data_IF_612933868547
#
_entry.id   IF_612933868547
#
_cell.length_a   1.000
_cell.length_b   1.000
_cell.length_c   1.000
_cell.angle_alpha   90.00
_cell.angle_beta   90.00
_cell.angle_gamma   90.00
#
_symmetry.space_group_name_H-M   'P 1'
#
loop_
_entity.id
_entity.type
_entity.pdbx_description
1 polymer ?
#
# COMPACT_ATOMS: atom_id res chain seq x y z
N UNK A 1 -2.74 6.71 7.87
CA UNK A 1 -2.53 5.20 7.15
C UNK A 1 -2.08 4.44 8.15
N UNK A 2 -2.51 2.96 8.18
CA UNK A 2 -0.99 2.07 8.75
C UNK A 2 -0.59 1.27 7.96
N UNK A 3 0.52 0.83 7.93
CA UNK A 3 1.31 -0.34 7.45
C UNK A 3 0.93 -1.49 7.77
N UNK A 4 0.09 -2.62 6.94
CA UNK A 4 -0.37 -3.84 7.08
C UNK A 4 0.14 -4.88 5.74
N UNK A 5 1.79 -4.90 6.40
CA UNK A 5 2.95 -6.18 5.45
C UNK A 5 1.78 -7.41 5.21
N UNK A 6 2.40 -8.14 3.59
CA UNK A 6 2.20 -9.16 3.61
C UNK A 6 3.15 -10.21 2.98
N UNK A 7 3.00 -10.98 2.91
CA UNK A 7 4.11 -12.19 2.31
C UNK A 7 3.58 -12.13 0.91
N UNK A 8 4.11 -12.59 0.25
CA UNK A 8 4.18 -12.95 -1.23
C UNK A 8 3.95 -14.09 -1.98
N UNK A 9 3.12 -15.12 -2.15
CA UNK A 9 3.10 -16.19 -2.26
C UNK A 9 3.35 -16.42 -3.58
N UNK A 10 3.96 -17.97 -3.74
CA UNK A 10 4.98 -18.20 -5.25
C UNK A 10 3.01 -18.71 -5.79
N UNK A 11 2.24 -19.20 -5.04
CA UNK A 11 1.03 -19.57 -5.48
C UNK A 11 -0.73 -19.21 -4.31
N UNK A 12 -1.32 -18.79 -4.91
CA UNK A 12 -2.58 -18.95 -3.71
C UNK A 12 -2.42 -16.38 -3.94
N UNK A 13 -3.08 -16.76 -2.19
CA UNK A 13 -2.83 -15.07 -1.72
C UNK A 13 -2.04 -14.72 -1.00
N UNK A 14 -1.61 -13.53 -0.85
CA UNK A 14 -0.86 -12.96 -0.20
C UNK A 14 -1.26 -12.96 1.57
N UNK A 15 -0.33 -13.60 2.14
CA UNK A 15 -0.72 -13.73 3.84
C UNK A 15 -0.37 -12.52 4.25
N UNK A 16 -1.26 -12.16 5.31
CA UNK A 16 -1.10 -10.54 6.04
C UNK A 16 -0.26 -10.96 7.51
N UNK A 17 0.45 -10.60 7.76
CA UNK A 17 1.69 -10.93 8.42
C UNK A 17 2.11 -9.57 9.19
N UNK A 18 2.35 -9.56 10.98
CA UNK A 18 2.61 -8.49 11.65
C UNK A 18 4.39 -8.09 11.38
N UNK A 19 4.06 -6.85 11.25
CA UNK A 19 5.75 -6.23 11.39
C UNK A 19 6.24 -6.54 11.64
N UNK A 20 6.41 -7.23 12.89
CA UNK A 20 7.58 -8.02 13.83
C UNK A 20 7.94 -9.61 13.10
N UNK A 21 6.71 -9.95 12.68
CA UNK A 21 6.95 -10.79 11.77
C UNK A 21 8.25 -10.69 10.14
N UNK A 22 7.58 -9.62 9.33
CA UNK A 22 8.50 -9.26 8.44
C UNK A 22 9.37 -8.55 8.95
N UNK A 23 10.04 -7.74 10.25
CA UNK A 23 11.12 -7.81 10.95
C UNK A 23 12.42 -8.87 10.96
N UNK A 24 11.56 -10.08 10.97
CA UNK A 24 12.31 -11.42 11.04
C UNK A 24 12.72 -11.54 9.74
N UNK A 25 11.78 -11.61 8.83
CA UNK A 25 11.63 -12.25 7.63
C UNK A 25 13.19 -11.55 6.57
N UNK A 26 13.35 -10.34 6.40
CA UNK A 26 13.89 -9.20 6.40
C UNK A 26 15.13 -7.86 6.72
N UNK A 27 14.76 -8.12 8.40
CA UNK A 27 15.71 -7.67 9.34
C UNK A 27 15.21 -5.99 9.74
N UNK A 28 15.18 -5.93 10.46
CA UNK A 28 14.70 -4.75 11.07
C UNK A 28 14.78 -3.11 10.71
N UNK A 29 16.10 -3.35 10.20
CA UNK A 29 16.01 -1.64 9.57
C UNK A 29 15.36 -1.90 8.60
N UNK A 30 15.49 -2.60 7.49
CA UNK A 30 15.01 -2.61 6.12
C UNK A 30 13.46 -2.83 6.39
N UNK A 31 13.16 -3.31 7.46
CA UNK A 31 11.37 -3.58 7.60
C UNK A 31 10.88 -1.76 7.93
N UNK A 32 11.54 -0.95 8.75
CA UNK A 32 11.51 0.75 9.23
C UNK A 32 11.75 1.26 7.84
N UNK A 33 12.46 0.97 6.79
CA UNK A 33 12.41 1.67 5.71
C UNK A 33 11.42 1.58 4.92
N UNK A 34 11.29 0.36 4.77
CA UNK A 34 10.02 -0.07 3.77
C UNK A 34 8.77 0.38 4.40
N UNK A 35 8.57 0.35 5.65
CA UNK A 35 7.15 1.07 6.14
C UNK A 35 7.08 2.17 6.23
N UNK A 36 8.32 3.15 6.30
CA UNK A 36 7.94 4.77 5.89
C UNK A 36 8.14 5.56 4.86
N UNK A 37 8.84 4.62 3.57
CA UNK A 37 8.74 4.68 2.28
C UNK A 37 7.03 4.47 1.95
N UNK A 38 6.97 3.39 2.42
CA UNK A 38 5.30 3.37 1.99
C UNK A 38 4.20 4.11 2.86
N UNK A 39 3.83 4.41 4.35
CA UNK A 39 3.28 5.78 4.58
C UNK A 39 3.92 6.34 3.55
N UNK A 40 5.05 7.53 3.57
CA UNK A 40 5.04 8.53 2.92
C UNK A 40 4.60 8.51 1.45
N UNK A 41 4.86 7.52 0.68
CA UNK A 41 4.41 7.63 -0.69
C UNK A 41 2.48 7.27 -0.83
N UNK A 42 2.14 6.54 -0.15
CA UNK A 42 0.83 6.39 0.29
C UNK A 42 0.24 7.91 0.57
N UNK A 43 0.24 8.66 1.83
CA UNK A 43 -0.08 9.74 1.92
C UNK A 43 -0.28 10.76 0.71
N UNK A 44 1.04 10.79 0.32
CA UNK A 44 1.58 11.86 -0.81
C UNK A 44 0.50 11.38 -1.43
N UNK A 45 0.23 10.50 -2.34
CA UNK A 45 -0.90 9.85 -3.43
C UNK A 45 -2.18 9.98 -3.05
N UNK A 46 -2.68 10.22 -1.63
CA UNK A 46 -4.16 10.01 -1.11
C UNK A 46 -4.68 11.50 -1.11
N UNK A 47 -3.38 12.09 -0.77
CA UNK A 47 -3.57 13.97 -0.43
C UNK A 47 -4.16 14.63 -1.48
N UNK A 48 -3.09 14.15 -2.60
CA UNK A 48 -3.45 14.49 -4.14
C UNK A 48 -4.58 14.02 -4.86
N UNK A 49 -4.88 12.86 -4.43
CA UNK A 49 -6.10 12.07 -5.00
C UNK A 49 -7.22 12.47 -4.31
N UNK A 50 -7.30 13.07 -2.95
CA UNK A 50 -8.59 13.76 -2.48
C UNK A 50 -9.00 15.02 -3.01
N UNK A 51 -7.84 15.67 -3.53
CA UNK A 51 -7.83 17.04 -4.12
C UNK A 51 -9.10 17.15 -5.64
N UNK A 52 -9.33 15.43 -5.63
CA UNK A 52 -9.63 15.50 -7.08
C UNK A 52 -10.81 14.22 -7.16
N UNK A 53 -11.25 14.52 -5.72
CA UNK A 53 -12.44 14.03 -5.49
C UNK A 53 -12.65 12.40 -5.20
N UNK A 54 -11.19 12.22 -5.45
CA UNK A 54 -11.04 10.21 -4.79
C UNK A 54 -10.52 10.39 -3.91
N UNK A 55 -11.11 9.02 -3.18
CA UNK A 55 -10.12 8.37 -1.98
C UNK A 55 -9.54 7.31 -2.48
N UNK A 56 -8.19 7.18 -1.72
CA UNK A 56 -7.12 5.58 -2.11
C UNK A 56 -7.35 5.14 -0.58
N UNK A 57 -8.61 4.02 -0.42
CA UNK A 57 -8.73 3.39 1.03
C UNK A 57 -7.27 2.60 1.52
N UNK A 58 -6.59 2.29 0.01
CA UNK A 58 -5.52 1.57 0.41
C UNK A 58 -4.81 0.85 -1.20
N UNK A 59 -3.41 0.59 -0.62
CA UNK A 59 -2.72 0.38 -2.06
C UNK A 59 -1.87 -0.67 -1.61
N UNK A 60 -1.78 -1.67 -2.39
CA UNK A 60 -0.01 -2.21 -2.61
C UNK A 60 1.16 -1.69 -3.26
N UNK A 61 1.94 -1.80 -2.82
CA UNK A 61 3.27 -1.34 -2.91
C UNK A 61 5.00 -2.37 -2.89
N UNK A 62 5.51 -3.25 -4.03
CA UNK A 62 6.33 -3.66 -4.27
C UNK A 62 7.69 -3.03 -4.26
N UNK A 63 8.68 -3.36 -3.59
CA UNK A 63 10.59 -2.90 -3.81
C UNK A 63 10.84 -3.68 -3.77
N UNK A 64 11.71 -3.59 -4.53
CA UNK A 64 13.37 -4.51 -5.44
C UNK A 64 13.96 -3.67 -4.62
N UNK A 65 15.56 -4.34 -4.47
CA UNK A 65 16.58 -3.71 -4.65
C UNK A 65 17.63 -3.85 -5.22
N UNK A 66 18.08 -2.51 -5.69
CA UNK A 66 19.81 -2.32 -7.00
C UNK A 66 20.86 -1.96 -6.26
N UNK A 67 21.67 -2.17 -6.60
CA UNK A 67 23.18 -1.14 -6.34
C UNK A 67 22.84 0.19 -5.89
N UNK A 68 21.70 0.94 -6.14
CA UNK A 68 21.32 2.14 -6.07
C UNK A 68 20.53 2.06 -4.45
N UNK A 69 19.75 1.09 -4.40
CA UNK A 69 19.62 0.71 -3.02
C UNK A 69 17.95 0.20 -2.93
N UNK A 70 16.66 0.63 -2.20
CA UNK A 70 15.18 0.59 -2.64
C UNK A 70 15.12 1.28 -3.20
N UNK A 71 14.43 0.36 -4.40
CA UNK A 71 13.67 0.73 -5.73
C UNK A 71 12.28 0.76 -5.62
N UNK A 72 11.50 1.25 -5.59
CA UNK A 72 10.17 0.97 -6.03
C UNK A 72 9.70 0.14 -7.21
N UNK A 73 8.70 -0.86 -7.36
CA UNK A 73 8.83 -1.20 -8.46
C UNK A 73 7.45 -2.18 -9.26
N UNK A 74 7.02 -3.16 -9.59
CA UNK A 74 5.30 -3.51 -10.12
C UNK A 74 4.43 -1.96 -10.47
N UNK A 75 3.51 -2.82 -10.49
CA UNK A 75 2.06 -1.00 -10.65
C UNK A 75 1.98 -0.37 -9.54
N UNK A 76 1.77 0.74 -10.01
CA UNK A 76 1.36 1.20 -8.67
C UNK A 76 0.24 2.50 -8.75
N UNK A 77 -0.38 2.66 -7.76
CA UNK A 77 -1.48 3.39 -7.20
C UNK A 77 -2.51 3.16 -8.65
N UNK A 78 -2.89 1.88 -9.25
CA UNK A 78 -3.94 1.75 -10.28
C UNK A 78 -4.99 0.94 -9.41
N UNK A 79 -6.00 1.07 -10.25
CA UNK A 79 -7.00 -0.27 -9.62
C UNK A 79 -7.05 -1.04 -9.44
N UNK A 80 -6.34 -1.49 -10.37
CA UNK A 80 -5.88 -3.54 -9.96
C UNK A 80 -5.15 -3.56 -8.44
N UNK A 81 -3.61 -2.71 -8.19
CA UNK A 81 -3.50 -2.18 -6.59
C UNK A 81 -3.70 -1.82 -5.76
N UNK A 82 -5.01 -1.13 -5.74
CA UNK A 82 -6.03 0.14 -4.98
C UNK A 82 -7.14 0.40 -4.79
N UNK A 83 -7.62 0.07 -4.04
CA UNK A 83 -9.49 0.44 -3.95
C UNK A 83 -9.66 2.35 -4.28
N UNK A 84 -10.18 2.66 -5.20
CA UNK A 84 -10.47 4.00 -5.30
C UNK A 84 -12.21 4.09 -5.07
N UNK A 85 -12.43 4.91 -4.14
CA UNK A 85 -13.59 5.53 -4.08
C UNK A 85 -14.16 6.56 -3.83
N UNK A 86 -15.08 6.85 -5.03
CA UNK A 86 -15.98 8.56 -5.21
C UNK A 86 -15.73 9.31 -3.93
N UNK A 87 -15.41 10.37 -3.50
CA UNK A 87 -15.52 10.69 -2.44
C UNK A 87 -16.43 11.58 -2.07
N UNK A 88 -17.32 11.86 -2.68
CA UNK A 88 -18.81 12.42 -2.57
C UNK A 88 -19.84 11.57 -2.64
N UNK A 89 -19.59 10.22 -2.69
CA UNK A 89 -20.53 8.74 -2.04
C UNK A 89 -20.03 8.50 -0.91
N UNK A 90 -18.90 8.52 -0.64
CA UNK A 90 -18.33 7.90 0.87
C UNK A 90 -18.94 8.28 1.95
N UNK A 91 -19.17 7.09 2.71
CA UNK A 91 -20.08 7.13 4.15
C UNK A 91 -19.44 5.88 5.02
N UNK A 92 -19.13 6.19 5.61
CA UNK A 92 -18.63 5.26 6.72
C UNK A 92 -19.54 4.08 7.07
N UNK A 93 -19.29 2.90 8.07
CA UNK A 93 -20.90 2.29 8.11
C UNK A 93 -21.31 1.19 7.02
N UNK A 94 -21.10 0.87 5.90
CA UNK A 94 -21.11 0.82 4.66
C UNK A 94 -20.20 0.28 3.80
N UNK A 95 -20.35 -0.89 2.59
CA UNK A 95 -19.44 -0.95 1.58
C UNK A 95 -19.96 0.68 0.57
N UNK A 96 -18.40 0.68 0.13
CA UNK A 96 -18.47 1.92 -0.68
C UNK A 96 -18.52 1.22 -2.27
N UNK A 97 -18.83 2.58 -3.09
CA UNK A 97 -18.86 1.95 -4.26
C UNK A 97 -17.59 2.20 -4.82
N UNK A 98 -17.07 0.98 -5.99
CA UNK A 98 -15.87 1.53 -6.61
C UNK A 98 -15.51 2.18 -8.00
N UNK A 99 -14.50 2.83 -7.72
CA UNK A 99 -14.32 3.03 -9.38
C UNK A 99 -13.95 2.72 -10.42
N UNK A 100 -13.98 1.09 -11.01
CA UNK A 100 -13.68 0.42 -11.47
C UNK A 100 -14.75 -0.68 -11.20
#
# INVERSE_FOLDING_TARGET
PIFTPATKAASGHDENISFEQMAKLVGPELSRQLRDLSLQIYSKAADYARQRGIIIADTKFEFGRTPQGITLADEVLTPDSSRFWPADKYQPGRSQESFD
#
